data_IF_504588686069
#
_entry.id   IF_504588686069
#
_cell.length_a   1.000
_cell.length_b   1.000
_cell.length_c   1.000
_cell.angle_alpha   90.00
_cell.angle_beta   90.00
_cell.angle_gamma   90.00
#
_symmetry.space_group_name_H-M   'P 1'
#
loop_
_entity.id
_entity.type
_entity.pdbx_description
1 polymer ?
#
# COMPACT_ATOMS: atom_id res chain seq x y z
N UNK A 1 -7.96 -26.58 42.13
CA UNK A 1 -7.40 -27.14 40.85
C UNK A 1 -6.46 -26.01 40.40
N UNK A 2 -5.55 -25.83 40.76
CA UNK A 2 -4.22 -24.99 40.17
C UNK A 2 -4.34 -25.35 38.44
N UNK A 3 -4.84 -24.52 37.54
CA UNK A 3 -4.61 -24.30 36.70
C UNK A 3 -2.81 -23.99 36.57
N UNK A 4 -1.84 -24.86 35.97
CA UNK A 4 -0.58 -24.62 36.19
C UNK A 4 -0.64 -23.09 35.72
N UNK A 5 0.40 -22.13 36.83
CA UNK A 5 0.69 -20.92 36.83
C UNK A 5 1.51 -21.01 35.28
N UNK A 6 2.29 -21.99 34.98
CA UNK A 6 3.16 -21.57 33.95
C UNK A 6 2.55 -21.68 32.22
N UNK A 7 0.84 -22.72 32.86
CA UNK A 7 0.65 -22.39 31.15
C UNK A 7 -0.24 -21.23 31.02
N UNK A 8 -0.72 -20.79 32.18
CA UNK A 8 -0.74 -19.13 32.26
C UNK A 8 -0.33 -18.19 31.46
N UNK A 9 0.81 -18.25 32.03
CA UNK A 9 1.74 -17.83 31.63
C UNK A 9 2.06 -17.92 30.50
N UNK A 10 2.21 -18.78 29.59
CA UNK A 10 2.54 -19.36 27.98
C UNK A 10 1.40 -19.04 27.01
N UNK A 11 0.62 -18.83 27.77
CA UNK A 11 -1.06 -18.49 26.83
C UNK A 11 -1.35 -16.94 26.96
N UNK A 12 -1.00 -16.23 28.39
CA UNK A 12 -0.77 -14.73 28.17
C UNK A 12 0.25 -14.09 27.16
N UNK A 13 1.67 -14.96 26.69
CA UNK A 13 2.83 -14.55 26.33
C UNK A 13 1.86 -14.82 24.54
N UNK A 14 1.76 -15.96 24.70
CA UNK A 14 1.07 -16.21 23.02
C UNK A 14 -0.32 -15.31 22.72
N UNK A 15 -1.14 -14.87 23.45
CA UNK A 15 -1.66 -13.86 23.17
C UNK A 15 -1.65 -12.40 23.03
N UNK A 16 -0.47 -12.41 24.20
CA UNK A 16 0.66 -10.99 23.45
C UNK A 16 0.75 -10.83 22.21
N UNK A 17 1.80 -11.72 21.83
CA UNK A 17 2.64 -11.51 20.90
C UNK A 17 1.40 -11.80 19.13
N UNK A 18 0.32 -12.34 19.55
CA UNK A 18 -1.06 -12.10 18.70
C UNK A 18 -1.40 -10.84 18.56
N UNK A 19 -1.71 -9.78 19.44
CA UNK A 19 -2.42 -8.65 19.66
C UNK A 19 -1.26 -7.72 18.96
N UNK A 20 0.25 -7.87 19.35
CA UNK A 20 1.02 -7.26 18.65
C UNK A 20 1.45 -7.30 16.89
N UNK A 21 1.28 -8.77 16.97
CA UNK A 21 1.17 -9.14 15.40
C UNK A 21 0.00 -8.42 14.61
N UNK A 22 -1.07 -8.77 15.42
CA UNK A 22 -2.55 -8.30 14.38
C UNK A 22 -2.30 -6.77 14.49
N UNK A 23 -1.80 -5.71 15.56
CA UNK A 23 -1.86 -4.75 15.38
C UNK A 23 -0.82 -3.86 14.42
N UNK A 24 0.11 -4.43 14.42
CA UNK A 24 1.60 -4.30 13.58
C UNK A 24 0.86 -3.83 11.69
N UNK A 25 0.27 -5.48 11.83
CA UNK A 25 -0.62 -5.54 10.20
C UNK A 25 -1.55 -4.68 9.83
N UNK A 26 -2.51 -4.25 10.72
CA UNK A 26 -3.58 -3.31 10.91
C UNK A 26 -2.88 -1.90 10.96
N UNK A 27 -1.90 -1.65 11.40
CA UNK A 27 -0.63 -0.31 11.12
C UNK A 27 -0.46 -0.23 9.43
N UNK A 28 0.08 -1.60 9.22
CA UNK A 28 0.63 -1.75 7.69
C UNK A 28 -0.37 -1.23 7.20
N UNK A 29 -1.60 -1.65 7.09
CA UNK A 29 -2.46 -1.79 6.09
C UNK A 29 -3.08 -0.62 6.25
N UNK A 30 -3.10 0.36 6.83
CA UNK A 30 -3.25 2.12 6.73
C UNK A 30 -2.82 2.94 5.48
N UNK A 31 -3.41 3.34 4.64
CA UNK A 31 -3.10 4.64 3.72
C UNK A 31 -2.64 5.36 4.46
N UNK A 32 -1.27 5.70 4.22
CA UNK A 32 -0.81 7.08 5.04
C UNK A 32 -0.37 8.29 4.06
N UNK A 33 -0.15 7.78 1.81
CA UNK A 33 0.03 8.99 1.51
C UNK A 33 -1.65 9.73 1.26
N UNK A 34 -1.23 11.28 0.97
CA UNK A 34 -2.43 12.42 1.45
C UNK A 34 -3.48 12.15 0.42
N UNK A 35 -4.50 12.68 0.76
CA UNK A 35 -5.82 12.80 -0.51
C UNK A 35 -5.83 14.14 -0.90
N UNK A 36 -5.13 14.57 -2.01
CA UNK A 36 -5.52 15.84 -2.47
C UNK A 36 -6.49 16.07 -3.70
N UNK A 37 -7.43 17.31 -3.69
CA UNK A 37 -8.23 17.52 -5.01
C UNK A 37 -7.32 17.57 -6.17
N UNK A 38 -6.76 18.27 -5.98
CA UNK A 38 -5.54 18.69 -7.24
C UNK A 38 -4.10 18.47 -7.51
N UNK A 39 -3.94 18.13 -8.19
CA UNK A 39 -1.94 17.82 -8.43
C UNK A 39 -1.75 19.21 -8.54
N UNK A 40 -0.44 19.08 -7.72
CA UNK A 40 0.65 20.09 -7.49
C UNK A 40 1.53 19.95 -8.74
N UNK A 41 1.85 21.51 -9.23
CA UNK A 41 3.00 21.10 -10.37
C UNK A 41 4.62 21.00 -9.61
N UNK A 42 4.33 21.51 -8.57
CA UNK A 42 5.59 21.29 -7.68
C UNK A 42 6.43 20.02 -7.07
N UNK A 43 5.53 18.72 -7.25
CA UNK A 43 5.50 17.36 -6.69
C UNK A 43 5.77 16.73 -7.88
N UNK A 44 6.57 16.01 -8.08
CA UNK A 44 7.02 15.28 -9.04
C UNK A 44 6.07 13.52 -8.87
N UNK A 45 5.59 13.26 -9.80
CA UNK A 45 4.24 12.40 -10.37
C UNK A 45 5.51 10.77 -10.42
N UNK A 46 4.98 9.73 -9.36
CA UNK A 46 5.15 8.42 -9.50
C UNK A 46 4.59 7.30 -10.09
N UNK A 47 4.25 6.28 -10.24
CA UNK A 47 3.98 5.27 -10.43
C UNK A 47 2.29 5.60 -9.56
N UNK A 48 2.09 5.74 -8.51
CA UNK A 48 1.30 5.18 -7.35
C UNK A 48 0.56 6.77 -6.70
N UNK A 49 1.49 7.41 -7.07
CA UNK A 49 1.23 9.12 -5.93
C UNK A 49 2.19 10.12 -6.95
N UNK A 50 1.66 11.30 -5.79
CA UNK A 50 3.30 12.43 -6.19
C UNK A 50 3.75 12.27 -5.03
N UNK A 51 5.34 12.62 -5.49
CA UNK A 51 6.13 12.29 -4.02
C UNK A 51 6.63 14.49 -4.32
N UNK A 52 6.07 14.80 -2.69
CA UNK A 52 6.38 15.95 -2.64
C UNK A 52 7.84 16.48 -2.26
N UNK A 53 8.49 15.30 -1.30
CA UNK A 53 9.78 15.72 -0.54
C UNK A 53 10.53 14.26 -1.08
N UNK A 54 11.24 14.26 -1.91
CA UNK A 54 12.35 13.09 -2.51
C UNK A 54 13.32 12.55 -1.56
N UNK A 55 13.86 13.65 -0.76
CA UNK A 55 15.78 13.86 -0.18
C UNK A 55 15.12 13.69 1.36
N UNK A 56 13.89 13.25 1.99
CA UNK A 56 13.65 12.86 3.35
C UNK A 56 12.73 12.32 3.10
N UNK A 57 12.51 10.73 2.37
CA UNK A 57 11.66 9.97 2.30
C UNK A 57 11.66 9.30 3.90
N UNK A 58 10.73 8.59 4.28
CA UNK A 58 10.87 7.78 5.60
C UNK A 58 11.53 6.23 5.29
N UNK A 59 11.51 5.98 4.16
CA UNK A 59 12.31 4.37 4.33
C UNK A 59 13.58 4.16 3.40
N UNK A 60 14.32 5.66 2.93
CA UNK A 60 15.70 6.01 3.29
C UNK A 60 16.46 6.94 3.95
N UNK A 61 17.31 6.57 4.37
CA UNK A 61 18.25 7.45 4.54
C UNK A 61 18.14 8.93 4.41
N UNK A 62 18.41 9.97 5.51
CA UNK A 62 18.36 11.72 5.03
C UNK A 62 19.35 11.79 4.12
N UNK A 63 18.90 12.75 2.98
CA UNK A 63 19.60 13.18 1.75
C UNK A 63 20.39 12.01 0.53
N UNK A 64 19.69 11.13 0.84
CA UNK A 64 19.95 9.80 -0.17
C UNK A 64 19.26 9.95 -1.52
N UNK A 65 17.93 10.73 -1.43
CA UNK A 65 16.86 10.74 -2.53
C UNK A 65 16.36 8.95 -2.14
N UNK A 66 15.47 9.11 -2.34
CA UNK A 66 13.60 8.02 -2.12
C UNK A 66 14.32 6.66 -3.00
N UNK A 67 14.62 5.45 -2.89
CA UNK A 67 14.44 4.25 -3.47
C UNK A 67 14.13 3.36 -3.01
N UNK A 68 12.71 3.71 -2.48
CA UNK A 68 11.89 2.71 -1.74
C UNK A 68 11.21 1.92 -3.37
N UNK A 69 10.54 1.18 -3.32
CA UNK A 69 9.27 0.74 -4.43
C UNK A 69 8.49 1.43 -4.87
N UNK A 70 8.26 1.86 -5.78
CA UNK A 70 6.62 2.81 -6.00
C UNK A 70 5.89 2.45 -4.96
N UNK A 71 5.31 1.60 -4.82
CA UNK A 71 4.49 0.39 -3.69
C UNK A 71 3.92 1.04 -2.34
N UNK A 72 5.83 1.12 -2.35
CA UNK A 72 5.75 1.69 -0.78
C UNK A 72 4.99 3.51 -0.52
N UNK A 73 4.92 4.44 -1.62
CA UNK A 73 3.95 5.60 -1.76
C UNK A 73 2.84 5.18 -1.13
N UNK A 74 2.13 4.45 -0.99
CA UNK A 74 1.18 4.25 -0.30
C UNK A 74 1.22 4.78 1.33
N UNK A 75 1.92 3.97 2.13
CA UNK A 75 2.61 4.50 2.88
C UNK A 75 3.16 5.18 3.36
N UNK A 76 3.75 6.26 2.30
CA UNK A 76 4.83 7.57 2.83
C UNK A 76 4.28 8.69 2.81
N UNK A 77 5.00 9.73 3.89
CA UNK A 77 4.33 10.84 4.14
C UNK A 77 4.67 11.52 3.57
N UNK A 78 4.90 11.78 2.24
CA UNK A 78 5.39 12.49 1.58
C UNK A 78 4.50 12.15 -0.17
N UNK A 79 3.95 11.33 -0.56
CA UNK A 79 3.02 11.04 -1.26
C UNK A 79 1.58 11.76 -0.96
N UNK A 80 1.20 12.08 -2.12
CA UNK A 80 0.05 12.74 -2.51
C UNK A 80 -1.05 12.05 -3.74
N UNK A 81 -2.00 11.61 -3.22
CA UNK A 81 -2.58 11.00 -4.24
C UNK A 81 -3.67 12.28 -4.95
N UNK A 82 -3.99 12.40 -5.97
CA UNK A 82 -5.09 13.46 -6.70
C UNK A 82 -6.27 11.93 -7.65
N UNK A 83 -7.02 12.99 -8.36
CA UNK A 83 -8.03 12.32 -9.00
C UNK A 83 -7.21 11.55 -9.86
N UNK A 84 -6.03 11.95 -10.42
CA UNK A 84 -5.02 11.64 -11.93
C UNK A 84 -4.64 10.37 -11.65
N UNK A 85 -4.38 9.87 -10.12
CA UNK A 85 -3.97 8.51 -10.02
C UNK A 85 -4.54 7.58 -9.44
N UNK A 86 -6.28 8.00 -9.63
CA UNK A 86 -7.43 7.09 -9.40
C UNK A 86 -7.64 5.74 -10.55
N UNK A 87 -7.50 6.03 -11.37
CA UNK A 87 -7.67 5.01 -12.65
C UNK A 87 -6.58 3.87 -12.17
N UNK A 88 -5.55 4.35 -12.50
CA UNK A 88 -4.26 3.25 -12.36
C UNK A 88 -4.14 2.52 -11.06
N UNK A 89 -4.91 3.32 -9.78
CA UNK A 89 -4.87 2.47 -8.73
C UNK A 89 -5.53 1.82 -8.09
N UNK A 90 -6.89 2.23 -9.13
CA UNK A 90 -8.08 1.27 -9.13
C UNK A 90 -7.43 0.42 -10.15
N UNK A 91 -7.06 -0.11 -11.13
CA UNK A 91 -6.32 -0.93 -11.58
C UNK A 91 -5.65 -1.84 -11.09
N UNK A 92 -4.39 -1.36 -10.52
CA UNK A 92 -3.13 -2.09 -9.60
C UNK A 92 -4.37 -2.55 -8.08
N UNK A 93 -5.25 -2.68 -7.69
CA UNK A 93 -6.11 -3.05 -6.52
C UNK A 93 -6.59 -4.23 -7.02
N UNK A 94 -7.27 -4.52 -8.47
CA UNK A 94 -7.66 -5.52 -9.57
C UNK A 94 -6.45 -6.42 -9.63
N UNK A 95 -5.61 -6.22 -10.07
CA UNK A 95 -4.56 -6.93 -10.11
C UNK A 95 -3.35 -7.48 -9.63
N UNK A 96 -3.61 -6.87 -7.83
CA UNK A 96 -3.13 -7.51 -6.81
C UNK A 96 -4.10 -8.37 -6.13
N UNK A 97 -5.24 -7.96 -6.92
CA UNK A 97 -6.46 -8.95 -5.91
C UNK A 97 -6.70 -10.50 -6.76
N UNK A 98 -6.30 -10.09 -8.40
CA UNK A 98 -6.13 -11.61 -9.29
C UNK A 98 -4.66 -12.19 -8.86
N UNK A 99 -3.80 -11.27 -8.36
CA UNK A 99 -2.78 -12.35 -8.31
C UNK A 99 -2.79 -13.09 -6.80
N UNK A 100 -3.85 -12.59 -5.87
CA UNK A 100 -3.65 -13.20 -4.47
C UNK A 100 -4.64 -14.62 -4.58
N UNK A 101 -5.99 -14.51 -5.24
CA UNK A 101 -6.27 -15.46 -5.90
C UNK A 101 -5.30 -16.76 -6.64
N UNK A 102 -3.92 -16.39 -7.14
CA UNK A 102 -3.54 -17.49 -8.04
C UNK A 102 -1.87 -18.15 -7.42
N UNK A 103 -1.94 -17.00 -5.87
CA UNK A 103 -0.77 -17.77 -5.33
C UNK A 103 -0.56 -18.02 -3.99
N UNK A 104 0.25 -19.08 -3.27
CA UNK A 104 -0.09 -19.06 -1.72
C UNK A 104 -0.08 -18.02 -0.81
N UNK A 105 -0.85 -18.03 -0.01
CA UNK A 105 -1.13 -16.48 0.51
C UNK A 105 0.10 -16.48 1.57
N UNK A 106 1.00 -16.75 2.09
CA UNK A 106 2.04 -16.44 2.82
C UNK A 106 3.15 -16.00 1.88
N UNK A 107 3.34 -16.24 0.54
CA UNK A 107 3.88 -15.60 -0.86
C UNK A 107 3.06 -14.34 -0.79
N UNK A 108 2.30 -13.90 -1.51
CA UNK A 108 1.38 -12.87 -1.33
C UNK A 108 1.59 -12.08 -0.16
N UNK A 109 1.40 -12.30 0.52
CA UNK A 109 1.19 -11.80 1.78
C UNK A 109 2.64 -10.98 2.18
N UNK A 110 3.61 -11.71 1.49
CA UNK A 110 5.08 -10.86 2.30
C UNK A 110 5.23 -9.99 0.75
N UNK A 111 5.17 -10.06 -0.63
CA UNK A 111 4.97 -9.32 -1.32
C UNK A 111 3.90 -7.99 -1.48
N UNK A 112 2.99 -8.46 -1.77
CA UNK A 112 1.79 -7.47 -1.98
C UNK A 112 0.52 -6.85 -0.53
N UNK A 113 1.28 -7.86 0.02
CA UNK A 113 0.00 -7.62 1.15
C UNK A 113 -0.19 -6.12 2.06
N UNK A 114 0.79 -5.24 1.90
CA UNK A 114 0.80 -4.12 2.37
C UNK A 114 0.06 -2.97 1.97
N UNK A 115 0.91 -3.69 0.45
CA UNK A 115 0.13 -2.57 -0.52
C UNK A 115 -0.94 -2.54 -1.20
N UNK A 116 -1.69 -3.77 -1.25
CA UNK A 116 -3.58 -4.36 -1.64
C UNK A 116 -3.96 -3.65 -0.34
N UNK A 117 -3.79 -4.14 0.73
CA UNK A 117 -4.68 -3.58 2.40
C UNK A 117 -4.10 -1.65 2.35
N UNK A 118 -3.64 -1.01 1.70
CA UNK A 118 -3.58 0.70 1.62
C UNK A 118 -4.22 1.04 1.00
N UNK A 119 -4.60 -0.15 -0.74
CA UNK A 119 -5.42 0.07 -1.92
C UNK A 119 -6.80 -0.13 -1.89
N UNK A 120 -7.21 -1.01 -0.43
CA UNK A 120 -8.26 -1.17 -0.05
C UNK A 120 -9.12 0.19 0.96
N UNK A 121 -7.71 0.42 1.61
CA UNK A 121 -8.46 1.71 2.61
C UNK A 121 -8.94 2.66 1.26
N UNK A 122 -7.78 2.72 0.28
CA UNK A 122 -8.11 4.11 -0.54
C UNK A 122 -9.32 3.98 -0.84
N UNK A 123 -9.48 2.38 -1.75
CA UNK A 123 -11.35 2.56 -2.09
C UNK A 123 -12.68 2.69 -1.15
N UNK A 124 -12.30 2.30 0.24
CA UNK A 124 -12.80 2.51 1.58
C UNK A 124 -12.97 4.46 1.33
N UNK A 125 -12.21 5.19 1.71
CA UNK A 125 -12.16 6.32 1.64
C UNK A 125 -12.76 6.88 0.44
N UNK A 126 -12.25 6.76 -0.65
CA UNK A 126 -12.93 7.05 -2.17
C UNK A 126 -14.69 6.79 -2.53
N UNK A 127 -15.05 5.55 -2.05
CA UNK A 127 -16.37 5.17 -1.67
C UNK A 127 -16.81 4.41 -3.45
N UNK A 128 -17.32 3.09 -3.14
CA UNK A 128 -17.53 2.50 -4.40
C UNK A 128 -17.79 3.08 -5.71
N UNK A 129 -18.55 4.14 -5.72
CA UNK A 129 -18.78 4.56 -7.15
C UNK A 129 -18.12 5.71 -7.34
N UNK A 130 -16.94 6.40 -6.82
CA UNK A 130 -15.81 6.77 -7.39
C UNK A 130 -14.46 5.82 -8.16
N UNK A 131 -14.82 4.94 -7.65
CA UNK A 131 -14.00 3.76 -7.72
C UNK A 131 -14.56 2.97 -8.47
N UNK A 132 -15.11 2.73 -9.03
CA UNK A 132 -16.00 2.23 -10.30
C UNK A 132 -15.63 2.66 -11.51
N UNK A 133 -16.26 4.30 -11.08
CA UNK A 133 -15.66 5.17 -12.21
C UNK A 133 -13.84 5.43 -12.34
N UNK A 134 -13.43 4.64 -11.74
CA UNK A 134 -12.02 4.94 -11.96
C UNK A 134 -11.50 3.91 -12.73
N UNK A 135 -12.17 2.83 -12.29
CA UNK A 135 -11.68 1.16 -13.70
C UNK A 135 -12.11 1.72 -14.58
N UNK A 136 -13.31 2.01 -15.01
CA UNK A 136 -14.42 2.30 -16.17
C UNK A 136 -13.16 3.42 -17.34
N UNK A 137 -12.16 4.05 -16.22
CA UNK A 137 -11.41 5.42 -17.45
C UNK A 137 -10.51 5.08 -17.10
N UNK A 138 -9.72 3.44 -17.11
CA UNK A 138 -8.86 3.19 -17.39
C UNK A 138 -7.88 3.26 -18.43
N UNK A 139 -6.77 3.73 -19.07
CA UNK A 139 -6.29 3.92 -19.84
C UNK A 139 -5.01 2.70 -19.98
N UNK A 140 -4.45 2.66 -21.33
CA UNK A 140 -3.61 1.90 -21.87
C UNK A 140 -2.24 1.87 -21.21
N UNK A 141 -2.10 3.29 -20.92
CA UNK A 141 -0.95 3.48 -20.46
C UNK A 141 -0.94 3.53 -18.94
N UNK A 142 -2.10 3.74 -18.07
CA UNK A 142 -2.28 3.15 -16.71
C UNK A 142 -2.09 1.71 -16.71
N UNK A 143 -2.58 0.82 -17.91
CA UNK A 143 -2.11 -0.91 -17.76
C UNK A 143 -0.54 -0.78 -17.82
N UNK A 144 0.33 -0.21 -18.73
CA UNK A 144 1.11 -0.43 -19.26
C UNK A 144 2.33 -0.02 -18.20
N UNK A 145 1.97 1.20 -17.43
CA UNK A 145 2.61 1.72 -16.09
C UNK A 145 2.74 0.46 -15.03
N UNK A 146 1.11 0.18 -14.95
CA UNK A 146 0.93 -1.03 -13.47
C UNK A 146 1.19 -2.35 -13.80
N UNK A 147 2.00 -2.68 -15.35
CA UNK A 147 2.27 -4.05 -15.66
C UNK A 147 4.00 -3.57 -15.36
N UNK A 148 4.77 -2.75 -15.38
CA UNK A 148 6.17 -2.45 -15.27
C UNK A 148 6.22 -2.30 -13.91
N UNK A 149 5.78 -1.44 -12.80
CA UNK A 149 5.44 -1.72 -11.76
C UNK A 149 5.50 -3.09 -11.31
N UNK A 150 4.77 -3.87 -11.06
CA UNK A 150 4.53 -5.06 -10.73
C UNK A 150 5.53 -6.26 -11.31
N UNK A 151 6.19 -5.82 -11.99
CA UNK A 151 7.15 -6.56 -12.83
C UNK A 151 8.71 -5.84 -12.42
N UNK A 152 8.73 -5.41 -11.55
CA UNK A 152 9.64 -4.65 -10.99
C UNK A 152 10.61 -3.91 -11.98
N UNK A 153 10.25 -3.20 -12.74
CA UNK A 153 11.35 -2.50 -13.84
C UNK A 153 11.41 -0.93 -13.62
N UNK A 154 9.97 -0.46 -12.55
CA UNK A 154 10.17 0.89 -11.95
C UNK A 154 11.47 0.65 -10.79
N UNK A 155 11.68 -0.01 -9.80
CA UNK A 155 12.34 0.18 -8.82
C UNK A 155 13.56 0.03 -8.72
N UNK A 156 14.42 0.18 -10.30
CA UNK A 156 15.67 -0.21 -10.63
C UNK A 156 16.47 1.11 -10.55
#
# INVERSE_FOLDING_TARGET
>A
MLVDQRVQQEAADIIAAGAEDAAERARQAVLVAELRAIPDPDNRQTATADCHDYEHSPFTGPGKGCLASFLMCLGCTNARIHPGHHARLAHLHRALTHLHSAQPLPVWEADWGEAHARLEDLKRRLGEPVWAQALARVTDADRDLIDCLLTGVLDT
#
